data_IF_063002144401
#
_entry.id   IF_063002144401
#
_cell.length_a   1.000
_cell.length_b   1.000
_cell.length_c   1.000
_cell.angle_alpha   90.00
_cell.angle_beta   90.00
_cell.angle_gamma   90.00
#
_symmetry.space_group_name_H-M   'P 1'
#
loop_
_entity.id
_entity.type
_entity.pdbx_description
1 polymer ?
#
# COMPACT_ATOMS: atom_id res chain seq x y z
N UNK A 1 5.12 -8.72 -3.48
CA UNK A 1 4.32 -7.83 -2.44
C UNK A 1 3.03 -6.81 -2.13
N UNK A 2 3.57 -6.05 -2.92
CA UNK A 2 2.18 -5.04 -2.52
C UNK A 2 0.58 -5.04 -3.21
N UNK A 3 0.82 -6.36 -4.25
CA UNK A 3 -0.19 -7.15 -4.73
C UNK A 3 -0.88 -7.91 -4.06
N UNK A 4 -0.20 -8.60 -2.98
CA UNK A 4 -0.25 -9.51 -2.40
C UNK A 4 -1.60 -9.58 -1.26
N UNK A 5 -2.61 -10.59 -1.12
CA UNK A 5 -3.36 -10.41 0.14
C UNK A 5 -2.96 -10.78 0.96
N UNK A 6 -3.06 -10.25 2.54
CA UNK A 6 -2.63 -10.33 3.08
C UNK A 6 -3.56 -10.92 4.88
N UNK A 7 -3.81 -11.76 5.50
CA UNK A 7 -4.58 -12.04 6.42
C UNK A 7 -5.77 -12.76 6.30
N UNK A 8 -5.43 -13.58 4.77
CA UNK A 8 -6.37 -14.73 4.46
C UNK A 8 -6.01 -15.68 5.54
N UNK A 9 -6.65 -17.18 5.44
CA UNK A 9 -6.16 -18.24 5.93
C UNK A 9 -5.39 -19.41 5.36
N UNK A 10 -4.44 -19.46 5.42
CA UNK A 10 -3.37 -20.50 5.33
C UNK A 10 -4.27 -21.74 4.96
N UNK A 11 -3.71 -22.20 3.37
CA UNK A 11 -4.57 -23.55 2.50
C UNK A 11 -3.75 -25.18 3.42
N UNK A 12 -2.93 -24.48 3.71
CA UNK A 12 -1.71 -25.65 4.43
C UNK A 12 -2.15 -25.73 6.35
N UNK A 13 -2.66 -24.76 6.51
CA UNK A 13 -3.03 -24.63 8.30
C UNK A 13 -4.44 -24.40 8.45
N UNK A 14 -5.86 -24.92 8.21
CA UNK A 14 -6.65 -24.34 7.99
C UNK A 14 -7.42 -24.16 9.28
N UNK A 15 -7.01 -25.57 9.81
CA UNK A 15 -7.65 -25.51 11.69
C UNK A 15 -7.20 -24.75 12.54
N UNK A 16 -5.48 -24.54 12.20
CA UNK A 16 -4.69 -23.76 13.16
C UNK A 16 -5.52 -22.54 13.88
N UNK A 17 -4.91 -22.06 15.19
CA UNK A 17 -4.95 -20.98 15.54
C UNK A 17 -3.36 -20.48 14.95
N UNK A 18 -3.18 -19.05 14.79
CA UNK A 18 -2.66 -18.07 13.78
C UNK A 18 -2.24 -18.47 12.47
N UNK A 19 -2.99 -19.31 11.78
CA UNK A 19 -3.50 -19.78 10.35
C UNK A 19 -3.27 -18.09 9.41
N UNK A 20 -3.55 -17.02 9.99
CA UNK A 20 -3.59 -15.95 9.44
C UNK A 20 -2.15 -16.26 8.62
N UNK A 21 -2.14 -15.60 6.94
CA UNK A 21 -0.86 -14.91 6.66
C UNK A 21 -0.52 -13.76 6.51
N UNK A 22 0.06 -13.71 7.62
CA UNK A 22 0.98 -12.36 8.37
C UNK A 22 2.22 -11.75 7.51
N UNK A 23 2.99 -12.64 7.13
CA UNK A 23 3.88 -12.70 6.76
C UNK A 23 4.36 -12.54 5.06
N UNK A 24 5.77 -12.05 4.67
CA UNK A 24 5.84 -11.97 3.17
C UNK A 24 7.13 -12.64 3.24
N UNK A 25 8.05 -13.92 2.55
CA UNK A 25 8.82 -14.10 2.04
C UNK A 25 9.34 -13.34 0.83
N UNK A 26 10.37 -12.60 1.32
CA UNK A 26 11.16 -12.15 -0.46
C UNK A 26 11.88 -13.08 -0.41
N UNK A 27 12.73 -14.07 -0.34
CA UNK A 27 13.08 -14.92 -1.38
C UNK A 27 12.39 -16.01 -2.18
N UNK A 28 11.14 -16.47 -1.42
CA UNK A 28 10.16 -17.60 -2.36
C UNK A 28 8.95 -16.33 -2.94
N UNK A 29 9.31 -15.05 -2.61
CA UNK A 29 7.76 -14.16 -3.40
C UNK A 29 6.51 -14.90 -2.67
N UNK A 30 6.34 -14.65 -1.88
CA UNK A 30 5.05 -15.67 -1.47
C UNK A 30 4.74 -15.08 0.41
N UNK A 31 3.23 -14.80 0.41
CA UNK A 31 3.10 -14.84 1.70
C UNK A 31 2.72 -15.50 2.94
N UNK A 32 3.17 -16.20 3.88
CA UNK A 32 2.81 -17.59 4.72
C UNK A 32 2.17 -17.00 5.62
N UNK A 33 2.04 -18.41 6.46
CA UNK A 33 1.55 -17.56 8.06
C UNK A 33 2.83 -18.67 9.26
N UNK A 34 2.49 -17.78 10.63
CA UNK A 34 2.93 -18.46 11.50
C UNK A 34 4.02 -19.62 11.33
N UNK A 35 2.94 -20.83 11.18
CA UNK A 35 3.47 -22.24 10.99
C UNK A 35 4.02 -22.70 9.72
N UNK A 36 4.25 -21.92 9.12
CA UNK A 36 5.03 -22.18 7.70
C UNK A 36 6.66 -21.53 7.97
N UNK A 37 7.01 -20.68 8.89
CA UNK A 37 7.96 -20.35 9.49
C UNK A 37 9.12 -21.28 9.26
N UNK A 38 8.82 -22.62 10.08
CA UNK A 38 10.02 -23.60 9.70
C UNK A 38 10.81 -23.79 8.44
N UNK A 39 9.57 -23.68 7.62
CA UNK A 39 10.24 -23.87 6.25
C UNK A 39 10.44 -22.47 5.46
N UNK A 40 10.56 -21.64 5.87
CA UNK A 40 11.07 -20.00 5.51
C UNK A 40 12.49 -19.74 7.07
N UNK A 41 12.78 -20.33 7.71
CA UNK A 41 13.42 -20.14 8.89
C UNK A 41 14.80 -19.49 8.64
N UNK A 42 15.56 -19.62 7.27
CA UNK A 42 16.90 -19.00 6.79
C UNK A 42 16.37 -18.16 5.96
N UNK A 43 15.08 -17.83 5.72
CA UNK A 43 14.95 -16.69 4.58
C UNK A 43 14.59 -15.40 5.10
N UNK A 44 14.83 -14.35 4.18
CA UNK A 44 14.40 -13.10 4.07
C UNK A 44 12.88 -12.74 4.66
N UNK A 45 12.55 -12.90 5.48
CA UNK A 45 10.97 -12.39 5.37
C UNK A 45 10.50 -11.19 6.31
N UNK A 46 9.32 -10.79 5.83
CA UNK A 46 8.78 -9.28 6.73
C UNK A 46 7.08 -9.65 7.17
N UNK A 47 7.17 -9.20 8.34
CA UNK A 47 5.76 -9.81 9.13
C UNK A 47 5.19 -7.78 8.54
N UNK A 48 3.97 -8.29 8.03
CA UNK A 48 2.74 -7.16 7.73
C UNK A 48 1.78 -7.36 9.29
N UNK A 49 1.37 -6.17 9.48
CA UNK A 49 0.61 -5.64 10.78
C UNK A 49 -0.42 -5.07 10.07
N UNK A 50 -1.69 -5.24 10.49
CA UNK A 50 -3.02 -4.44 9.93
C UNK A 50 -2.99 -3.43 10.98
N UNK A 51 -3.39 -2.14 10.63
CA UNK A 51 -3.86 -1.14 11.73
C UNK A 51 -5.18 -0.52 10.85
N UNK A 52 -6.04 -0.60 11.59
CA UNK A 52 -7.57 -0.32 11.54
C UNK A 52 -8.23 -0.80 9.90
N UNK A 53 -7.74 -0.33 8.78
CA UNK A 53 -7.95 -1.03 7.57
C UNK A 53 -6.49 -1.02 6.43
N UNK A 54 -5.66 -0.82 7.19
CA UNK A 54 -4.77 -0.54 6.02
C UNK A 54 -3.30 -1.84 6.54
N UNK A 55 -2.58 -2.38 5.51
CA UNK A 55 -1.90 -3.19 5.58
C UNK A 55 -0.20 -2.25 5.87
N UNK A 56 0.51 -2.59 7.21
CA UNK A 56 1.37 -1.69 7.03
C UNK A 56 2.28 -2.77 8.08
N UNK A 57 3.86 -2.37 7.22
CA UNK A 57 5.03 -2.82 7.81
C UNK A 57 5.92 -1.85 8.59
N UNK A 58 7.08 -2.61 9.59
CA UNK A 58 7.66 -1.68 10.29
C UNK A 58 8.69 -0.88 9.57
N UNK A 59 8.86 0.01 9.75
CA UNK A 59 10.25 0.73 8.85
C UNK A 59 11.27 0.23 8.88
N UNK A 60 11.32 -0.29 10.59
CA UNK A 60 13.16 -0.52 11.13
C UNK A 60 13.48 -2.28 9.86
N UNK A 61 12.09 -3.33 9.77
CA UNK A 61 11.63 -4.54 9.71
C UNK A 61 12.18 -4.50 8.05
N UNK A 62 11.48 -3.48 7.37
CA UNK A 62 11.57 -3.06 5.81
C UNK A 62 13.26 -2.65 5.32
N UNK A 63 13.61 -1.51 6.04
CA UNK A 63 14.67 -0.52 5.69
C UNK A 63 15.56 -1.38 5.72
N UNK A 64 15.97 -2.98 6.34
CA UNK A 64 17.10 -3.88 6.41
C UNK A 64 17.25 -4.55 4.30
N UNK A 65 15.81 -4.48 4.25
CA UNK A 65 15.96 -5.20 2.79
C UNK A 65 15.24 -4.37 1.65
N UNK A 66 15.09 -3.33 2.34
CA UNK A 66 14.35 -2.05 0.77
C UNK A 66 14.71 -0.74 1.46
N UNK A 67 14.79 0.07 0.43
CA UNK A 67 15.70 1.29 0.41
C UNK A 67 13.70 1.87 0.96
N UNK A 68 13.66 2.47 2.28
CA UNK A 68 12.67 3.05 2.71
C UNK A 68 12.33 4.71 2.52
N UNK A 69 13.82 4.92 1.94
CA UNK A 69 13.66 6.70 1.98
C UNK A 69 12.93 7.26 0.52
N UNK A 70 12.31 8.26 1.09
CA UNK A 70 11.41 9.03 -0.05
C UNK A 70 10.50 8.87 0.26
N UNK A 71 10.25 7.68 1.08
CA UNK A 71 8.91 7.29 1.93
C UNK A 71 8.15 7.92 3.03
N UNK A 72 7.15 8.34 2.93
CA UNK A 72 6.28 9.32 4.01
C UNK A 72 6.25 8.27 5.42
N UNK A 73 6.48 8.61 6.35
CA UNK A 73 6.31 7.65 7.89
C UNK A 73 5.60 8.03 8.48
N UNK A 74 4.75 6.83 9.41
CA UNK A 74 3.83 7.27 10.62
C UNK A 74 4.44 6.78 11.43
N UNK A 75 3.46 7.61 12.59
CA UNK A 75 3.71 6.85 14.03
C UNK A 75 2.68 6.14 14.53
N UNK A 76 2.51 4.54 15.04
CA UNK A 76 1.78 4.07 15.29
C UNK A 76 1.97 3.43 16.44
N UNK A 77 1.65 3.82 17.50
CA UNK A 77 1.73 3.06 18.76
C UNK A 77 3.54 3.14 19.75
N UNK A 78 3.70 4.41 18.86
CA UNK A 78 5.38 4.94 18.72
C UNK A 78 6.06 4.25 18.31
N UNK A 79 5.66 2.93 17.32
CA UNK A 79 6.37 2.68 16.07
C UNK A 79 6.58 3.37 14.79
N UNK A 80 7.58 3.55 14.63
CA UNK A 80 7.40 4.06 12.53
C UNK A 80 7.21 3.35 11.87
N UNK A 81 6.15 3.12 11.38
CA UNK A 81 5.42 2.24 10.06
C UNK A 81 4.92 3.16 8.79
N UNK A 82 5.01 2.16 7.85
CA UNK A 82 4.90 2.63 6.56
C UNK A 82 3.59 1.78 5.43
N UNK A 83 2.72 2.27 4.72
CA UNK A 83 1.87 1.93 4.26
C UNK A 83 2.01 0.74 3.00
N UNK A 84 1.69 -0.35 3.28
CA UNK A 84 2.08 -1.21 1.64
C UNK A 84 0.97 -0.30 0.95
N UNK A 85 -0.07 -0.10 0.56
CA UNK A 85 -0.91 0.44 -0.57
C UNK A 85 -1.02 1.94 -0.13
N UNK A 86 -1.39 2.18 -1.04
CA UNK A 86 -2.28 3.98 -0.79
C UNK A 86 -3.77 3.61 -0.15
N UNK A 87 -3.84 4.85 0.37
CA UNK A 87 -4.73 4.58 1.52
C UNK A 87 -5.79 5.75 0.42
N UNK A 88 -6.82 4.79 0.16
CA UNK A 88 -8.17 6.08 -0.36
C UNK A 88 -8.53 7.25 1.46
N UNK A 89 -7.89 8.18 1.26
CA UNK A 89 -8.78 9.00 1.83
C UNK A 89 -10.17 9.79 1.62
N UNK A 90 -11.15 9.27 1.86
CA UNK A 90 -12.28 9.93 1.87
C UNK A 90 -11.83 11.11 2.61
N UNK A 91 -12.51 12.48 1.76
CA UNK A 91 -12.80 14.12 1.76
C UNK A 91 -11.99 14.63 3.13
N UNK A 92 -10.71 14.43 2.91
CA UNK A 92 -9.70 15.71 3.75
C UNK A 92 -9.97 16.78 2.94
N UNK A 93 -11.01 17.77 3.36
CA UNK A 93 -11.27 18.67 2.45
C UNK A 93 -9.73 19.78 2.63
N UNK A 94 -9.84 20.13 1.29
CA UNK A 94 -8.64 21.10 0.99
C UNK A 94 -8.19 22.52 2.16
N UNK A 95 -7.27 21.98 3.43
CA UNK A 95 -7.12 23.27 4.31
C UNK A 95 -5.36 23.02 4.51
N UNK A 96 -4.65 23.82 4.24
CA UNK A 96 -3.50 24.72 4.22
C UNK A 96 -2.68 23.95 2.87
N UNK A 97 -2.17 25.34 1.87
CA UNK A 97 -1.25 25.80 1.22
C UNK A 97 0.12 25.16 1.42
N UNK A 98 0.45 23.41 1.77
CA UNK A 98 1.55 22.50 1.67
C UNK A 98 1.32 21.64 -0.09
N UNK A 99 2.10 22.22 -0.40
CA UNK A 99 2.35 21.88 -1.72
C UNK A 99 3.21 20.36 -1.94
N UNK A 100 3.78 19.89 -1.20
CA UNK A 100 4.30 17.85 -0.82
C UNK A 100 3.07 17.27 -1.02
N UNK A 101 3.46 16.81 -2.85
CA UNK A 101 2.12 15.79 -3.18
C UNK A 101 2.97 14.85 -3.63
N UNK A 102 2.85 13.08 -3.08
CA UNK A 102 3.07 11.87 -3.68
C UNK A 102 3.11 12.27 -5.33
N UNK A 103 3.97 11.90 -5.69
CA UNK A 103 4.74 11.39 -7.04
C UNK A 103 3.93 10.47 -8.16
N UNK A 104 2.96 9.94 -7.85
CA UNK A 104 2.43 8.64 -8.18
C UNK A 104 1.05 8.70 -8.11
N UNK A 105 0.27 9.40 -6.73
CA UNK A 105 -0.87 9.65 -6.80
C UNK A 105 -1.79 10.59 -6.07
N UNK A 106 -0.70 11.41 -6.15
CA UNK A 106 -0.84 12.97 -5.73
C UNK A 106 -1.67 13.53 -4.63
N UNK A 107 -1.49 11.98 -3.58
CA UNK A 107 -1.88 12.44 -2.26
C UNK A 107 -0.98 13.81 -1.69
N UNK A 108 -1.32 14.48 -0.60
CA UNK A 108 -0.59 15.26 0.12
C UNK A 108 -0.31 14.50 0.95
N UNK A 109 1.31 14.75 0.94
CA UNK A 109 2.38 14.51 2.23
C UNK A 109 2.50 15.30 3.34
N UNK A 110 3.13 14.85 4.63
CA UNK A 110 3.03 15.31 5.73
C UNK A 110 4.49 16.26 5.96
N UNK A 111 5.44 15.72 5.45
CA UNK A 111 6.56 16.83 4.84
C UNK A 111 7.15 16.54 3.49
N UNK A 112 8.62 17.47 3.44
CA UNK A 112 8.91 17.73 2.14
C UNK A 112 10.27 16.87 1.84
N UNK A 113 9.99 15.83 2.48
CA UNK A 113 11.60 14.71 2.22
C UNK A 113 10.70 13.87 1.77
N UNK A 114 9.41 13.54 2.04
CA UNK A 114 8.75 12.31 1.33
C UNK A 114 8.11 12.15 -0.17
N UNK A 115 8.49 11.61 -0.89
CA UNK A 115 7.85 11.74 -2.44
C UNK A 115 6.97 10.81 -2.85
N UNK A 116 6.89 9.89 -1.25
CA UNK A 116 5.71 8.61 -1.80
C UNK A 116 5.05 8.42 -0.54
N UNK A 117 3.60 8.47 -0.77
CA UNK A 117 2.88 7.85 0.39
C UNK A 117 2.40 6.77 0.50
N UNK A 118 3.28 5.45 0.14
CA UNK A 118 3.20 4.31 0.61
C UNK A 118 4.04 3.56 -0.39
N UNK A 119 4.53 2.30 -0.48
CA UNK A 119 5.78 1.48 -0.73
C UNK A 119 5.07 1.07 -2.17
N UNK A 120 3.88 0.81 -1.90
CA UNK A 120 2.83 0.76 -3.55
C UNK A 120 3.77 1.64 -4.33
N UNK A 121 3.82 2.84 -3.91
CA UNK A 121 3.71 4.28 -4.91
C UNK A 121 5.32 4.32 -5.44
N UNK A 122 6.07 4.17 -4.26
CA UNK A 122 7.76 4.14 -4.69
C UNK A 122 7.81 3.06 -6.03
N UNK A 123 7.19 1.62 -5.50
CA UNK A 123 7.70 0.88 -6.50
C UNK A 123 6.65 0.87 -7.50
N UNK A 124 5.67 1.56 -7.89
CA UNK A 124 5.09 2.11 -9.22
C UNK A 124 6.04 3.15 -9.57
N UNK A 125 6.44 3.72 -9.17
CA UNK A 125 7.60 4.93 -9.58
C UNK A 125 9.14 4.21 -10.38
N UNK A 126 9.36 2.92 -9.67
CA UNK A 126 10.81 3.00 -10.23
C UNK A 126 10.27 1.89 -11.58
N UNK A 127 9.24 1.50 -11.53
CA UNK A 127 8.94 0.21 -12.76
C UNK A 127 8.29 1.19 -13.49
N UNK A 128 8.15 2.53 -13.64
CA UNK A 128 7.50 3.81 -14.67
C UNK A 128 9.08 3.72 -15.64
N UNK A 129 9.75 4.17 -14.28
CA UNK A 129 11.04 4.76 -15.00
C UNK A 129 11.72 3.42 -16.36
N UNK A 130 11.51 2.50 -15.51
CA UNK A 130 12.34 0.88 -16.58
C UNK A 130 11.06 0.36 -17.59
N UNK A 131 9.71 1.44 -17.74
CA UNK A 131 9.19 1.15 -19.12
C UNK A 131 9.10 2.38 -19.82
N UNK A 132 10.00 3.15 -19.79
CA UNK A 132 10.41 4.55 -20.34
C UNK A 132 11.33 4.45 -21.09
N UNK A 133 12.40 3.30 -20.22
CA UNK A 133 14.17 2.93 -21.17
C UNK A 133 13.36 1.56 -22.10
N UNK A 134 12.37 0.84 -22.11
CA UNK A 134 11.66 -0.22 -23.22
C UNK A 134 11.09 0.61 -23.63
N UNK A 135 10.73 1.50 -23.99
CA UNK A 135 10.10 1.79 -25.66
C UNK A 135 8.24 1.43 -25.88
N UNK A 136 7.91 1.28 -24.73
CA UNK A 136 6.45 1.06 -25.19
C UNK A 136 5.40 1.51 -24.39
N UNK A 137 4.66 2.48 -25.42
CA UNK A 137 3.84 3.68 -24.74
C UNK A 137 2.32 2.65 -24.25
N UNK A 138 2.33 2.12 -23.03
CA UNK A 138 1.18 2.21 -22.16
C UNK A 138 -0.02 3.69 -21.70
N UNK A 139 -0.90 3.35 -22.88
CA UNK A 139 -2.14 3.99 -23.04
C UNK A 139 -2.66 4.86 -22.06
N UNK A 140 -2.67 6.04 -21.91
CA UNK A 140 -3.20 6.52 -20.97
C UNK A 140 -5.07 6.40 -20.49
N UNK A 141 -5.10 5.38 -19.83
CA UNK A 141 -6.73 5.31 -19.19
C UNK A 141 -7.43 6.39 -19.29
N UNK A 142 -8.27 6.91 -19.67
CA UNK A 142 -9.03 8.57 -19.77
C UNK A 142 -9.72 8.23 -18.01
N UNK A 143 -9.79 9.12 -17.83
CA UNK A 143 -10.21 9.30 -16.29
C UNK A 143 -11.92 9.64 -17.03
N UNK A 144 -12.90 8.44 -16.55
CA UNK A 144 -14.19 8.14 -17.11
C UNK A 144 -14.57 9.42 -15.99
N UNK A 145 -14.39 10.45 -16.86
CA UNK A 145 -15.83 11.68 -16.22
C UNK A 145 -16.99 10.95 -15.66
N UNK A 146 -17.16 11.31 -14.11
CA UNK A 146 -18.34 10.90 -13.52
C UNK A 146 -19.05 12.03 -14.16
N UNK A 147 -20.02 11.93 -14.95
CA UNK A 147 -21.02 12.68 -15.05
C UNK A 147 -22.04 12.98 -13.95
N UNK A 148 -22.13 14.17 -13.52
CA UNK A 148 -22.86 14.80 -12.29
C UNK A 148 -24.18 13.91 -12.38
N UNK A 149 -24.55 13.62 -11.73
CA UNK A 149 -26.32 12.76 -11.95
C UNK A 149 -26.81 13.86 -11.71
N UNK A 150 -28.13 14.16 -12.40
CA UNK A 150 -28.35 15.23 -12.58
C UNK A 150 -29.67 15.51 -11.55
N UNK A 151 -30.12 16.64 -11.19
CA UNK A 151 -30.91 16.87 -9.52
C UNK A 151 -32.27 16.30 -10.09
N UNK A 152 -31.81 15.38 -8.79
CA UNK A 152 -33.69 14.72 -8.41
C UNK A 152 -34.66 15.54 -8.39
N UNK A 153 -35.73 15.41 -9.14
CA UNK A 153 -37.23 15.87 -9.83
C UNK A 153 -38.11 15.19 -8.47
N UNK A 154 -38.78 15.56 -8.12
CA UNK A 154 -39.62 15.15 -6.46
C UNK A 154 -40.62 14.59 -6.99
N UNK A 155 -40.98 13.56 -6.85
CA UNK A 155 -42.47 12.79 -7.52
C UNK A 155 -43.75 13.81 -6.91
N UNK A 156 -44.69 13.60 -7.90
CA UNK A 156 -46.01 14.46 -7.48
C UNK A 156 -46.80 13.44 -5.97
N UNK A 157 -47.10 14.28 -5.34
CA UNK A 157 -48.22 13.51 -4.16
C UNK A 157 -49.31 13.73 -5.11
N UNK A 158 -49.51 12.28 -5.01
CA UNK A 158 -51.11 12.13 -4.95
C UNK A 158 -51.52 10.87 -3.61
#
# INVERSE_FOLDING_TARGET
MYNSVFFNNCVHHPNEKKKEVDKFCIDCLQSFCSHCLPSHAFHKHIKIRRYIYSDVINRQDLCELFNCSGIQTYLTNKAKVLFLKQRTQSHQQQSSSRDYKCSICGKTLQDNTSLYCSIACKVLNIYRDEEIFVGLPLTKKPRLRQTRKGVPLRSPMF
#
